data_IF_430844021778
#
_entry.id   IF_430844021778
#
_cell.length_a   1.000
_cell.length_b   1.000
_cell.length_c   1.000
_cell.angle_alpha   90.00
_cell.angle_beta   90.00
_cell.angle_gamma   90.00
#
_symmetry.space_group_name_H-M   'P 1'
#
loop_
_entity.id
_entity.type
_entity.pdbx_description
1 polymer ?
#
# COMPACT_ATOMS: atom_id res chain seq x y z
N UNK A 1 5.63 -11.75 3.42
CA UNK A 1 4.80 -10.84 3.02
C UNK A 1 3.50 -11.92 1.82
N UNK A 2 3.93 -12.24 0.85
CA UNK A 2 2.67 -12.75 -0.09
C UNK A 2 1.56 -13.84 0.18
N UNK A 3 2.44 -14.66 1.50
CA UNK A 3 1.36 -15.09 1.64
C UNK A 3 0.23 -14.41 3.20
N UNK A 4 0.90 -14.20 3.79
CA UNK A 4 0.26 -12.89 4.77
C UNK A 4 -0.74 -12.02 4.28
N UNK A 5 -0.24 -11.25 2.98
CA UNK A 5 -1.59 -10.06 2.93
C UNK A 5 -2.33 -11.03 1.54
N UNK A 6 -2.41 -11.94 1.42
CA UNK A 6 -3.14 -12.99 0.48
C UNK A 6 -4.02 -12.14 0.49
N UNK A 7 -4.97 -11.74 -0.44
CA UNK A 7 -6.27 -11.21 -1.20
C UNK A 7 -6.83 -9.94 -0.41
N UNK A 8 -5.56 -9.38 0.40
CA UNK A 8 -5.38 -7.65 0.90
C UNK A 8 -6.07 -7.09 -0.14
N UNK A 9 -6.91 -6.40 -0.10
CA UNK A 9 -7.55 -5.28 -0.93
C UNK A 9 -6.96 -3.94 -1.53
N UNK A 10 -6.17 -3.86 -0.29
CA UNK A 10 -5.48 -2.37 -0.08
C UNK A 10 -4.20 -2.74 0.24
N UNK A 11 -3.07 -3.87 -0.32
CA UNK A 11 -1.90 -4.40 -0.42
C UNK A 11 -1.55 -4.21 -1.54
N UNK A 12 -0.63 -3.45 -2.11
CA UNK A 12 0.31 -4.08 -2.95
C UNK A 12 1.51 -3.93 -2.91
N UNK A 13 2.30 -5.03 -3.80
CA UNK A 13 3.36 -5.19 -4.14
C UNK A 13 4.16 -4.50 -5.18
N UNK A 14 5.72 -3.48 -4.90
CA UNK A 14 5.94 -3.31 -5.87
C UNK A 14 7.59 -3.55 -5.83
N UNK A 15 7.46 -4.36 -6.93
CA UNK A 15 8.56 -5.02 -7.29
C UNK A 15 8.77 -5.38 -8.69
N UNK A 16 9.21 -4.13 -9.50
CA UNK A 16 9.62 -3.85 -10.65
C UNK A 16 11.57 -3.77 -10.68
N UNK A 17 11.43 -4.67 -11.50
CA UNK A 17 13.07 -5.34 -12.42
C UNK A 17 13.32 -4.06 -12.96
N UNK A 18 12.56 -3.59 -13.94
CA UNK A 18 12.61 -2.87 -15.27
C UNK A 18 11.12 -1.74 -15.35
N UNK A 19 11.48 -0.25 -14.44
CA UNK A 19 10.45 0.75 -14.73
C UNK A 19 11.41 2.09 -14.20
N UNK A 20 10.13 3.07 -14.01
CA UNK A 20 10.51 4.35 -13.39
C UNK A 20 10.36 4.10 -11.79
N UNK A 21 9.05 3.40 -11.77
CA UNK A 21 8.95 3.06 -10.06
C UNK A 21 9.28 1.55 -9.61
N UNK A 22 10.52 1.38 -8.89
CA UNK A 22 11.38 0.45 -8.64
C UNK A 22 10.76 0.03 -6.93
N UNK A 23 10.88 1.14 -6.33
CA UNK A 23 10.05 1.05 -4.90
C UNK A 23 8.64 2.02 -4.64
N UNK A 24 7.98 1.22 -3.84
CA UNK A 24 6.98 1.94 -2.93
C UNK A 24 7.37 3.81 -3.17
N UNK A 25 6.66 4.59 -3.32
CA UNK A 25 6.47 5.80 -3.90
C UNK A 25 5.57 6.33 -2.85
N UNK A 26 5.73 7.23 -1.75
CA UNK A 26 4.53 8.06 -1.06
C UNK A 26 3.39 8.92 -2.90
N UNK A 27 4.81 9.55 -3.09
CA UNK A 27 3.76 10.05 -4.38
C UNK A 27 2.82 8.95 -5.74
N UNK A 28 3.05 7.71 -5.65
CA UNK A 28 2.10 6.66 -6.29
C UNK A 28 1.00 6.31 -5.58
N UNK A 29 0.39 6.89 -3.93
CA UNK A 29 -0.53 6.32 -3.17
C UNK A 29 -1.13 7.46 -2.80
N UNK A 30 -0.81 8.98 -3.02
CA UNK A 30 -1.69 10.03 -2.71
C UNK A 30 -3.27 9.87 -3.27
N UNK A 31 -3.73 10.31 -2.04
CA UNK A 31 -5.53 10.16 -2.06
C UNK A 31 -6.17 9.08 -2.08
N UNK A 32 -5.24 7.62 -1.98
CA UNK A 32 -5.73 6.23 -1.48
C UNK A 32 -5.41 5.40 -0.50
N UNK A 33 -6.46 4.45 -0.55
CA UNK A 33 -6.22 3.77 0.40
C UNK A 33 -5.57 2.71 0.31
N UNK A 34 -4.70 3.14 -0.36
CA UNK A 34 -3.44 1.93 -1.10
C UNK A 34 -2.41 2.07 0.02
N UNK A 35 -1.66 0.98 0.32
CA UNK A 35 0.18 0.85 1.02
C UNK A 35 0.71 -0.27 0.51
N UNK A 36 1.83 0.67 -0.68
CA UNK A 36 2.59 0.10 -1.43
C UNK A 36 3.68 -0.59 -0.60
N UNK A 37 4.42 -1.69 -0.63
CA UNK A 37 5.27 -2.28 0.11
C UNK A 37 6.16 -2.84 -0.96
N UNK A 38 7.46 -2.64 -0.57
CA UNK A 38 8.70 -3.19 -1.56
C UNK A 38 9.70 -3.43 -0.40
N UNK A 39 11.41 -4.41 -1.03
CA UNK A 39 12.26 -4.69 -0.02
C UNK A 39 13.49 -4.67 -1.10
N UNK A 40 14.34 -4.29 -0.57
CA UNK A 40 15.57 -4.39 -1.41
C UNK A 40 16.21 -5.61 0.06
N UNK A 41 17.52 -6.50 -0.56
CA UNK A 41 18.37 -7.51 -0.29
C UNK A 41 19.74 -7.34 0.04
N UNK A 42 20.59 -6.73 0.79
CA UNK A 42 21.80 -6.51 0.41
C UNK A 42 22.58 -7.94 0.47
N UNK A 43 22.78 -8.48 -0.39
CA UNK A 43 22.92 -9.87 -0.63
C UNK A 43 24.84 -10.05 0.45
N UNK A 44 25.41 -9.02 0.43
CA UNK A 44 27.24 -9.05 0.76
C UNK A 44 26.86 -8.61 2.69
N UNK A 45 26.00 -8.37 2.97
CA UNK A 45 26.15 -8.17 4.78
C UNK A 45 24.62 -8.90 5.15
N UNK A 46 23.67 -9.41 4.31
CA UNK A 46 22.63 -10.34 4.39
C UNK A 46 21.63 -9.17 5.05
N UNK A 47 21.89 -7.79 5.23
CA UNK A 47 20.64 -6.53 5.24
C UNK A 47 19.53 -6.56 4.18
N UNK A 48 18.25 -6.80 5.36
CA UNK A 48 16.91 -6.79 4.20
C UNK A 48 16.51 -4.99 4.85
N UNK A 49 16.57 -4.30 3.80
CA UNK A 49 15.91 -2.66 3.80
C UNK A 49 14.38 -2.80 3.54
N UNK A 50 13.24 -2.98 4.03
CA UNK A 50 11.78 -2.71 3.70
C UNK A 50 11.16 -1.26 3.63
N UNK A 51 10.76 -1.24 2.78
CA UNK A 51 9.64 -0.09 2.25
C UNK A 51 8.55 -0.08 2.09
N UNK A 52 7.78 0.87 2.93
CA UNK A 52 6.28 1.25 2.70
C UNK A 52 5.83 2.71 2.18
N UNK A 53 4.93 2.77 1.15
CA UNK A 53 4.30 3.55 0.96
C UNK A 53 3.13 4.24 1.44
N UNK A 54 2.30 5.40 1.79
CA UNK A 54 0.96 5.30 2.21
C UNK A 54 0.48 6.85 2.18
N UNK A 55 -0.53 7.39 1.47
CA UNK A 55 -0.89 8.47 2.02
C UNK A 55 -1.54 8.74 3.47
N UNK A 56 -0.85 9.13 4.10
CA UNK A 56 -0.69 9.57 5.63
C UNK A 56 -1.85 9.67 6.14
N UNK A 57 -2.70 10.69 5.49
CA UNK A 57 -4.10 11.09 5.79
C UNK A 57 -5.50 10.19 5.49
N UNK A 58 -5.36 9.65 4.06
CA UNK A 58 -6.30 8.21 3.91
C UNK A 58 -5.71 6.83 4.67
N UNK A 59 -4.62 6.24 3.97
CA UNK A 59 -4.42 5.17 4.36
C UNK A 59 -3.99 5.00 6.00
N UNK A 60 -3.02 5.83 6.20
CA UNK A 60 -2.64 6.46 7.48
C UNK A 60 -3.50 7.14 8.75
N UNK A 61 -4.91 7.25 7.99
CA UNK A 61 -5.72 7.93 9.25
C UNK A 61 -7.32 7.33 8.99
N UNK A 62 -8.07 8.44 8.32
CA UNK A 62 -9.16 8.54 7.76
C UNK A 62 -9.75 7.36 6.90
N UNK A 63 -9.23 6.74 6.05
CA UNK A 63 -9.13 5.82 5.46
C UNK A 63 -9.13 3.93 6.26
N UNK A 64 -8.32 4.27 7.01
CA UNK A 64 -8.16 2.80 7.59
C UNK A 64 -9.40 3.03 8.61
N UNK A 65 -9.50 4.23 9.38
CA UNK A 65 -11.09 4.50 10.46
C UNK A 65 -11.90 3.82 9.45
N UNK A 66 -12.64 4.37 8.35
CA UNK A 66 -13.60 4.20 7.38
C UNK A 66 -13.14 2.38 6.90
N UNK A 67 -12.10 1.68 6.65
CA UNK A 67 -12.26 0.49 6.34
C UNK A 67 -12.50 -0.70 7.31
N UNK A 68 -12.13 0.19 8.84
CA UNK A 68 -12.21 -0.82 10.32
C UNK A 68 -13.91 -0.43 10.34
N UNK A 69 -14.26 0.67 10.16
CA UNK A 69 -16.06 0.59 10.10
C UNK A 69 -16.83 -0.16 9.51
N UNK A 70 -16.56 -0.51 8.09
CA UNK A 70 -16.66 -1.01 7.03
C UNK A 70 -16.74 -2.57 7.71
N UNK A 71 -16.32 -3.05 8.25
CA UNK A 71 -15.49 -4.43 8.65
C UNK A 71 -16.19 -4.38 9.64
N UNK A 72 -16.14 -3.50 10.33
CA UNK A 72 -17.08 -3.93 11.68
C UNK A 72 -18.55 -3.67 11.58
N UNK A 73 -19.40 -3.42 10.71
CA UNK A 73 -20.50 -2.74 10.26
C UNK A 73 -21.34 -3.89 9.48
N UNK A 74 -20.32 -4.78 8.44
CA UNK A 74 -20.26 -6.20 7.42
C UNK A 74 -20.42 -5.43 6.95
N UNK A 75 -20.17 -4.25 6.23
CA UNK A 75 -20.15 -4.01 4.78
C UNK A 75 -18.97 -4.31 3.95
N UNK A 76 -18.70 -4.44 2.80
CA UNK A 76 -17.82 -4.77 2.28
C UNK A 76 -16.20 -3.78 2.27
N UNK A 77 -15.43 -4.15 2.69
CA UNK A 77 -14.07 -3.37 3.32
C UNK A 77 -13.17 -2.32 2.39
N UNK A 78 -13.66 -2.46 1.57
CA UNK A 78 -13.63 -1.93 -0.20
C UNK A 78 -14.57 -0.48 -0.06
N UNK A 79 -15.71 -0.40 0.12
CA UNK A 79 -17.07 0.54 0.30
C UNK A 79 -16.54 1.85 0.30
N UNK A 80 -16.61 2.32 -0.63
CA UNK A 80 -16.22 3.96 -0.41
C UNK A 80 -14.23 4.14 -0.46
N UNK A 81 -13.87 3.30 -0.66
CA UNK A 81 -12.18 3.38 -0.37
C UNK A 81 -11.76 3.06 -1.61
N UNK A 82 -12.32 2.96 -2.95
CA UNK A 82 -11.60 2.31 -3.98
C UNK A 82 -10.93 3.45 -5.04
N UNK A 83 -10.78 5.16 -4.27
CA UNK A 83 -10.36 6.05 -5.07
C UNK A 83 -8.71 5.74 -5.62
N UNK A 84 -8.86 5.78 -6.77
CA UNK A 84 -7.49 5.57 -7.46
C UNK A 84 -6.43 6.73 -6.97
N UNK A 85 -5.21 6.19 -6.72
CA UNK A 85 -4.05 7.46 -6.69
C UNK A 85 -4.08 7.69 -7.61
N UNK A 86 -3.47 9.12 -7.39
CA UNK A 86 -3.49 10.58 -8.86
C UNK A 86 -2.20 10.55 -9.02
N UNK A 87 -1.96 10.33 -10.70
CA UNK A 87 -0.61 10.75 -11.35
C UNK A 87 -1.17 11.21 -12.96
N UNK A 88 0.12 12.04 -13.00
CA UNK A 88 1.29 12.77 -12.67
C UNK A 88 0.57 14.11 -11.32
N UNK A 89 0.99 14.68 -10.27
CA UNK A 89 0.79 15.07 -9.53
C UNK A 89 2.07 16.46 -9.29
#
# INVERSE_FOLDING_TARGET
YRGFYRGEPFIRFVRDKKGLFRYPDPKAVVGSNFCDIGFDIDEHTGRVVVLSAIDNLVKGAAGSAVQCMNIMLGFDEVEGLRVPSLHPI
#
